data_IF_751597356513
#
_entry.id   IF_751597356513
#
_cell.length_a   1.000
_cell.length_b   1.000
_cell.length_c   1.000
_cell.angle_alpha   90.00
_cell.angle_beta   90.00
_cell.angle_gamma   90.00
#
_symmetry.space_group_name_H-M   'P 1'
#
loop_
_entity.id
_entity.type
_entity.pdbx_description
1 polymer ?
#
# COMPACT_ATOMS: atom_id res chain seq x y z
N UNK A 1 16.43 -3.05 15.29
CA UNK A 1 14.98 -2.72 15.34
C UNK A 1 14.88 -4.36 14.22
N UNK A 2 13.71 -4.74 14.23
CA UNK A 2 13.21 -5.83 13.39
C UNK A 2 12.92 -5.22 12.30
N UNK A 3 13.21 -5.98 10.73
CA UNK A 3 12.68 -4.82 9.64
C UNK A 3 10.63 -5.39 9.59
N UNK A 4 10.06 -6.37 10.50
CA UNK A 4 8.76 -6.67 10.21
C UNK A 4 8.14 -5.89 11.23
N UNK A 5 9.30 -5.53 12.52
CA UNK A 5 8.59 -4.60 13.53
C UNK A 5 8.48 -2.66 12.22
N UNK A 6 9.55 -2.48 11.67
CA UNK A 6 9.55 -1.25 11.14
C UNK A 6 8.22 -1.07 10.08
N UNK A 7 7.86 -2.28 9.40
CA UNK A 7 6.85 -2.56 9.02
C UNK A 7 5.67 -2.62 8.75
N UNK A 8 5.27 -2.77 10.32
CA UNK A 8 4.19 -2.67 10.79
C UNK A 8 3.35 -1.11 11.12
N UNK A 9 4.70 -0.45 11.09
CA UNK A 9 4.62 0.89 11.45
C UNK A 9 4.26 1.41 10.35
N UNK A 10 4.60 1.50 9.76
CA UNK A 10 4.62 2.46 8.40
C UNK A 10 3.62 2.20 7.19
N UNK A 11 3.15 3.07 6.03
CA UNK A 11 2.01 2.79 5.10
C UNK A 11 3.15 3.01 4.25
N UNK A 12 2.16 1.72 3.21
CA UNK A 12 2.53 1.00 1.99
C UNK A 12 2.19 2.10 1.13
N UNK A 13 2.74 3.33 0.15
CA UNK A 13 2.26 4.53 0.03
C UNK A 13 2.50 4.47 -1.94
N UNK A 14 2.05 4.38 -2.40
CA UNK A 14 1.49 4.94 -4.46
C UNK A 14 0.59 6.07 -4.34
N UNK A 15 1.20 7.04 -4.79
CA UNK A 15 0.47 8.43 -5.09
C UNK A 15 1.12 8.83 -6.53
N UNK A 16 1.64 8.37 -7.10
CA UNK A 16 1.55 8.58 -8.40
C UNK A 16 0.75 9.13 -9.17
N UNK A 17 0.61 10.59 -10.44
CA UNK A 17 -0.88 10.65 -10.59
C UNK A 17 -0.91 9.63 -12.45
N UNK A 18 0.49 8.66 -12.32
CA UNK A 18 0.25 7.69 -13.46
C UNK A 18 -0.43 6.22 -13.07
N UNK A 19 -0.80 6.34 -11.67
CA UNK A 19 -0.48 5.07 -10.92
C UNK A 19 -1.78 3.91 -11.58
N UNK A 20 -1.95 2.68 -12.06
CA UNK A 20 -2.93 2.42 -12.82
C UNK A 20 -3.43 1.78 -11.57
N UNK A 21 -4.92 0.55 -12.49
CA UNK A 21 -5.31 0.10 -10.93
C UNK A 21 -4.64 -1.51 -10.54
N UNK A 22 -4.21 -1.76 -11.40
CA UNK A 22 -3.14 -2.83 -11.17
C UNK A 22 -2.04 -2.87 -10.39
N UNK A 23 -0.88 -1.99 -10.80
CA UNK A 23 -0.29 -1.25 -9.44
C UNK A 23 -1.21 -1.12 -7.86
N UNK A 24 -2.24 -0.61 -7.85
CA UNK A 24 -2.84 -0.41 -6.59
C UNK A 24 -2.80 -1.20 -6.30
N UNK A 25 -3.19 -2.44 -6.94
CA UNK A 25 -4.25 -4.22 -6.50
C UNK A 25 -2.80 -4.63 -5.77
N UNK A 26 -1.57 -4.51 -6.88
CA UNK A 26 -0.30 -5.08 -5.82
C UNK A 26 -0.08 -4.45 -5.20
N UNK A 27 0.22 -3.29 -4.89
CA UNK A 27 0.45 -2.23 -3.19
C UNK A 27 0.05 -2.67 -2.24
N UNK A 28 -1.49 -3.36 -2.77
CA UNK A 28 -2.72 -3.82 -1.54
C UNK A 28 -1.98 -5.38 -1.22
N UNK A 29 -1.99 -5.80 -2.27
CA UNK A 29 -1.65 -7.34 -1.99
C UNK A 29 -0.18 -7.51 -1.25
N UNK A 30 0.84 -6.73 -1.32
CA UNK A 30 2.45 -6.87 -0.63
C UNK A 30 2.04 -5.96 1.04
N UNK A 31 1.23 -5.01 0.89
CA UNK A 31 0.69 -4.33 2.24
C UNK A 31 0.67 -5.28 3.15
N UNK A 32 -0.38 -6.58 2.36
CA UNK A 32 -1.05 -7.49 3.44
C UNK A 32 0.16 -8.57 3.38
N UNK A 33 0.90 -8.89 2.78
CA UNK A 33 1.80 -9.86 2.74
C UNK A 33 2.98 -9.34 3.70
N UNK A 34 3.15 -7.96 3.55
CA UNK A 34 4.57 -7.53 4.63
C UNK A 34 3.92 -7.04 5.86
N UNK A 35 2.82 -7.45 6.20
CA UNK A 35 1.77 -6.71 7.15
C UNK A 35 2.37 -5.09 7.37
N UNK A 36 2.10 -4.34 6.74
CA UNK A 36 2.18 -3.32 7.17
C UNK A 36 0.93 -2.24 7.73
N UNK A 37 1.13 -1.63 8.40
CA UNK A 37 0.18 -0.62 9.08
C UNK A 37 -1.08 -0.27 7.81
N UNK A 38 -1.11 0.50 7.05
CA UNK A 38 -1.90 0.89 5.98
C UNK A 38 -1.48 0.78 4.63
N UNK A 39 -2.17 1.05 3.91
CA UNK A 39 -1.85 1.07 2.76
C UNK A 39 -2.45 3.15 1.93
N UNK A 40 -1.40 4.15 1.29
CA UNK A 40 -1.92 5.29 1.00
C UNK A 40 -1.85 5.59 -0.58
N UNK A 41 -3.08 5.39 -1.49
CA UNK A 41 -3.51 5.72 -2.53
C UNK A 41 -4.52 6.85 -2.96
N UNK A 42 -4.45 7.04 -4.30
CA UNK A 42 -5.05 8.39 -4.87
C UNK A 42 -6.38 7.73 -4.70
N UNK A 43 -7.64 8.91 -3.99
CA UNK A 43 -9.06 8.62 -3.67
C UNK A 43 -9.95 8.04 -4.70
N UNK A 44 -9.68 8.29 -6.08
CA UNK A 44 -9.77 7.13 -7.09
C UNK A 44 -10.40 6.15 -6.79
N UNK A 45 -9.11 5.24 -6.39
CA UNK A 45 -9.27 3.75 -6.23
C UNK A 45 -9.45 3.44 -4.78
N UNK A 46 -10.05 3.81 -3.60
CA UNK A 46 -9.97 3.54 -2.60
C UNK A 46 -11.80 3.10 -1.94
N UNK A 47 -12.43 3.02 -3.17
CA UNK A 47 -14.00 2.41 -3.06
C UNK A 47 -13.50 0.97 -3.72
N UNK A 48 -12.81 0.70 -4.61
CA UNK A 48 -11.82 -0.46 -5.33
C UNK A 48 -11.09 -1.54 -4.84
N UNK A 49 -9.98 -0.92 -3.95
CA UNK A 49 -8.77 -1.27 -3.24
C UNK A 49 -9.32 -1.94 -1.86
#
# INVERSE_FOLDING_TARGET
>A
MNIREILSKVDHTLLNVDSTWEQIKELCEDAMRYETASVCIPPSFVKRA
#
